data_IF_077515829164
#
_entry.id   IF_077515829164
#
_cell.length_a   1.000
_cell.length_b   1.000
_cell.length_c   1.000
_cell.angle_alpha   90.00
_cell.angle_beta   90.00
_cell.angle_gamma   90.00
#
_symmetry.space_group_name_H-M   'P 1'
#
loop_
_entity.id
_entity.type
_entity.pdbx_description
1 polymer ?
#
# COMPACT_ATOMS: atom_id res chain seq x y z
N UNK A 1 16.89 -58.83 6.07
CA UNK A 1 15.86 -57.82 6.81
C UNK A 1 15.68 -56.46 6.14
N UNK A 2 14.73 -55.99 5.76
CA UNK A 2 14.67 -55.45 5.31
C UNK A 2 14.48 -53.88 6.10
N UNK A 3 15.33 -52.72 5.89
CA UNK A 3 15.57 -51.35 7.33
C UNK A 3 14.13 -51.06 6.26
N UNK A 4 13.11 -50.73 7.17
CA UNK A 4 12.13 -49.62 6.75
C UNK A 4 12.55 -47.97 7.20
N UNK A 5 13.03 -47.39 6.74
CA UNK A 5 13.27 -46.21 6.23
C UNK A 5 12.29 -45.05 6.01
N UNK A 6 11.49 -44.32 7.19
CA UNK A 6 10.73 -43.89 7.18
C UNK A 6 11.15 -42.43 6.72
N UNK A 7 10.22 -41.65 5.59
CA UNK A 7 10.36 -40.63 4.65
C UNK A 7 9.23 -39.36 5.48
N UNK A 8 9.59 -38.44 5.71
CA UNK A 8 8.58 -37.34 6.34
C UNK A 8 8.77 -36.16 4.94
N UNK A 9 7.63 -35.48 5.44
CA UNK A 9 7.33 -34.42 4.29
C UNK A 9 7.08 -33.83 5.16
N UNK A 10 6.91 -32.07 4.58
CA UNK A 10 7.08 -30.96 5.01
C UNK A 10 4.95 -31.05 4.99
N UNK A 11 4.10 -30.63 5.94
CA UNK A 11 2.81 -30.33 5.91
C UNK A 11 2.60 -29.58 4.74
N UNK A 12 2.71 -28.29 4.89
CA UNK A 12 2.39 -27.08 4.01
C UNK A 12 2.82 -27.93 2.00
N UNK A 13 4.09 -27.79 2.18
CA UNK A 13 4.33 -28.27 0.34
C UNK A 13 4.75 -29.66 -0.05
N UNK A 14 4.68 -30.26 0.95
CA UNK A 14 4.75 -31.63 0.69
C UNK A 14 5.98 -32.21 0.47
N UNK A 15 7.07 -31.72 0.65
CA UNK A 15 8.33 -31.49 0.18
C UNK A 15 9.40 -32.86 1.39
N UNK A 16 10.20 -33.88 0.76
CA UNK A 16 10.84 -34.81 1.88
C UNK A 16 11.64 -33.46 2.77
N UNK A 17 11.20 -33.98 3.99
CA UNK A 17 12.10 -33.00 4.69
C UNK A 17 13.85 -33.93 4.87
N UNK A 18 14.74 -32.99 5.28
CA UNK A 18 16.25 -33.02 5.09
C UNK A 18 16.61 -32.12 6.26
N UNK A 19 18.03 -32.65 6.70
CA UNK A 19 18.41 -31.57 7.57
C UNK A 19 20.18 -31.92 7.14
N UNK A 20 19.98 -32.15 6.03
CA UNK A 20 21.94 -32.38 5.19
C UNK A 20 22.21 -31.01 4.19
N UNK A 21 21.44 -29.99 4.02
CA UNK A 21 21.55 -29.04 3.23
C UNK A 21 20.54 -27.78 3.62
N UNK A 22 21.34 -26.97 4.09
CA UNK A 22 20.30 -25.54 4.55
C UNK A 22 19.89 -24.93 3.26
N UNK A 23 19.53 -25.03 2.15
CA UNK A 23 19.49 -24.34 1.04
C UNK A 23 18.73 -24.70 0.14
N UNK A 24 18.55 -26.12 0.64
CA UNK A 24 18.01 -27.02 -0.48
C UNK A 24 16.40 -27.30 0.28
N UNK A 25 15.45 -27.46 -0.63
CA UNK A 25 13.66 -27.77 -0.38
C UNK A 25 13.58 -28.58 1.04
N UNK A 26 13.07 -28.32 1.54
CA UNK A 26 12.52 -29.38 2.80
C UNK A 26 13.49 -29.29 3.94
N UNK A 27 14.52 -28.80 3.78
CA UNK A 27 15.36 -28.77 4.92
C UNK A 27 14.54 -28.05 6.19
N UNK A 28 15.20 -28.88 7.49
CA UNK A 28 14.71 -29.06 8.72
C UNK A 28 15.94 -28.96 9.73
N UNK A 29 15.94 -28.11 10.76
CA UNK A 29 17.08 -29.13 12.18
C UNK A 29 17.12 -29.82 12.37
N UNK A 30 17.96 -30.48 12.26
CA UNK A 30 18.01 -31.94 12.64
C UNK A 30 17.47 -32.49 14.14
N UNK A 31 17.16 -31.87 15.14
CA UNK A 31 16.54 -31.72 16.38
C UNK A 31 15.16 -32.06 16.12
N UNK A 32 14.40 -30.92 15.15
CA UNK A 32 13.13 -31.02 15.02
C UNK A 32 12.77 -32.63 14.33
N UNK A 33 13.71 -32.92 13.40
CA UNK A 33 13.24 -33.98 12.47
C UNK A 33 13.46 -35.61 13.91
N UNK A 34 14.10 -35.17 14.95
CA UNK A 34 14.09 -36.12 15.88
C UNK A 34 12.94 -36.40 16.97
N UNK A 35 12.45 -35.47 16.86
CA UNK A 35 11.77 -35.20 18.20
C UNK A 35 10.35 -34.66 17.65
N UNK A 36 9.35 -36.14 17.45
CA UNK A 36 7.91 -36.32 17.27
C UNK A 36 7.35 -35.88 18.47
N UNK A 37 7.11 -35.71 18.90
CA UNK A 37 6.34 -34.76 20.62
C UNK A 37 6.03 -33.55 20.34
N UNK A 38 6.78 -32.31 19.33
CA UNK A 38 6.43 -31.51 18.96
C UNK A 38 5.32 -30.80 18.23
N UNK A 39 4.85 -31.66 17.59
CA UNK A 39 3.62 -31.65 16.53
C UNK A 39 3.75 -31.65 14.97
N UNK A 40 2.84 -30.68 14.14
CA UNK A 40 3.46 -30.79 12.86
C UNK A 40 4.77 -30.16 12.09
N UNK A 41 5.68 -30.62 11.11
CA UNK A 41 6.47 -30.35 10.75
C UNK A 41 6.53 -29.77 8.96
N UNK A 42 7.13 -28.76 9.59
CA UNK A 42 7.25 -27.48 8.55
C UNK A 42 8.89 -27.68 7.94
N UNK A 43 8.70 -27.49 6.31
CA UNK A 43 10.44 -27.10 5.91
C UNK A 43 10.94 -25.66 6.35
N UNK A 44 11.84 -25.22 6.38
CA UNK A 44 12.14 -23.95 7.13
C UNK A 44 11.85 -23.31 5.74
N UNK A 45 11.49 -23.28 4.51
CA UNK A 45 10.85 -22.44 3.34
C UNK A 45 9.64 -22.17 4.35
N UNK A 46 8.74 -23.52 3.75
CA UNK A 46 7.55 -23.44 4.90
C UNK A 46 7.39 -22.98 5.80
N UNK A 47 8.20 -23.21 6.99
CA UNK A 47 8.11 -22.05 8.45
C UNK A 47 8.31 -20.57 8.55
N UNK A 48 9.48 -20.52 7.63
CA UNK A 48 9.73 -18.74 7.29
C UNK A 48 8.12 -18.03 6.51
N UNK A 49 7.55 -18.84 5.82
CA UNK A 49 6.41 -17.95 4.85
C UNK A 49 5.62 -18.29 5.89
N UNK A 50 5.52 -19.29 6.96
CA UNK A 50 3.75 -19.28 7.37
C UNK A 50 3.81 -19.27 9.16
N UNK A 51 5.43 -19.09 9.47
CA UNK A 51 5.69 -18.15 10.41
C UNK A 51 6.27 -17.07 10.62
N UNK A 52 5.72 -15.76 10.91
CA UNK A 52 6.38 -14.68 10.78
C UNK A 52 6.46 -13.59 10.29
N UNK A 53 5.44 -12.94 9.56
CA UNK A 53 5.46 -11.50 9.31
C UNK A 53 5.97 -10.85 10.62
N UNK A 54 7.02 -10.85 11.41
CA UNK A 54 6.87 -9.70 12.48
C UNK A 54 7.36 -8.64 12.14
N UNK A 55 7.02 -8.51 11.14
CA UNK A 55 7.33 -6.62 10.34
C UNK A 55 6.30 -6.58 9.68
N UNK A 56 5.88 -5.49 9.09
CA UNK A 56 4.55 -5.23 8.12
C UNK A 56 5.94 -4.95 6.61
N UNK A 57 5.53 -6.38 5.84
CA UNK A 57 6.64 -6.52 4.69
C UNK A 57 6.87 -5.27 3.48
N UNK A 58 8.03 -4.82 3.60
CA UNK A 58 8.71 -3.62 2.68
C UNK A 58 8.15 -4.12 1.45
N UNK A 59 8.07 -2.81 0.68
CA UNK A 59 7.24 -3.52 -0.79
C UNK A 59 7.94 -3.95 -1.68
N UNK A 60 8.56 -4.93 -2.46
CA UNK A 60 9.26 -5.56 -3.50
C UNK A 60 8.87 -4.71 -4.50
N UNK A 61 10.66 -3.99 -4.84
CA UNK A 61 10.23 -3.04 -6.95
C UNK A 61 11.08 -4.45 -7.74
N UNK A 62 10.48 -3.93 -8.96
CA UNK A 62 10.76 -4.95 -9.81
C UNK A 62 12.11 -4.28 -10.22
N UNK A 63 13.28 -5.52 -10.63
CA UNK A 63 14.60 -4.82 -11.06
C UNK A 63 14.73 -4.03 -12.01
N UNK A 64 13.60 -4.73 -12.86
CA UNK A 64 14.06 -3.66 -14.18
C UNK A 64 13.58 -2.29 -14.23
N UNK A 65 12.83 -1.72 -12.68
CA UNK A 65 12.35 -0.24 -12.88
C UNK A 65 13.98 0.87 -12.87
N UNK A 66 14.79 -0.39 -12.10
CA UNK A 66 15.65 0.42 -11.49
C UNK A 66 16.90 0.67 -13.08
N UNK A 67 16.93 0.14 -13.92
CA UNK A 67 17.42 0.41 -15.18
C UNK A 67 16.82 2.02 -15.92
N UNK A 68 15.55 2.24 -15.45
CA UNK A 68 14.70 3.47 -15.99
C UNK A 68 15.16 4.68 -14.83
N UNK A 69 14.91 4.10 -13.42
CA UNK A 69 15.43 5.39 -12.74
C UNK A 69 17.76 5.62 -13.15
N UNK A 70 17.99 4.84 -13.29
CA UNK A 70 19.72 4.87 -13.29
C UNK A 70 19.58 6.13 -14.87
N UNK A 71 18.81 5.81 -15.57
CA UNK A 71 19.26 6.46 -17.07
C UNK A 71 18.30 8.16 -16.73
N UNK A 72 17.27 8.00 -15.77
CA UNK A 72 16.48 9.44 -15.38
C UNK A 72 18.15 10.14 -14.61
N UNK A 73 18.62 9.30 -13.84
CA UNK A 73 19.81 9.58 -12.97
C UNK A 73 21.23 10.64 -14.08
N UNK A 74 21.18 9.52 -15.26
CA UNK A 74 22.29 9.75 -16.00
C UNK A 74 22.21 11.08 -16.86
N UNK A 75 20.59 11.27 -17.38
CA UNK A 75 20.48 12.12 -17.73
C UNK A 75 19.60 13.65 -17.21
N UNK A 76 19.91 13.24 -15.82
CA UNK A 76 19.19 14.42 -14.95
C UNK A 76 18.06 14.50 -14.76
N UNK A 77 17.26 14.24 -15.35
CA UNK A 77 15.79 13.85 -15.71
C UNK A 77 15.03 14.62 -13.89
N UNK A 78 14.00 15.34 -14.85
CA UNK A 78 13.12 15.76 -13.92
C UNK A 78 12.01 14.12 -13.41
N UNK A 79 11.40 14.02 -12.25
CA UNK A 79 11.05 13.22 -11.39
C UNK A 79 9.64 13.31 -11.36
N UNK A 80 8.71 13.31 -11.68
CA UNK A 80 7.33 13.59 -11.57
C UNK A 80 6.57 12.43 -10.62
N UNK A 81 6.61 12.87 -9.37
CA UNK A 81 6.18 10.91 -8.56
C UNK A 81 4.53 11.19 -8.06
N UNK A 82 3.76 10.74 -8.67
CA UNK A 82 1.93 10.61 -8.87
C UNK A 82 1.49 9.67 -7.22
N UNK A 83 1.09 10.43 -6.17
CA UNK A 83 1.08 9.70 -4.96
C UNK A 83 -1.20 9.77 -4.77
N UNK A 84 -0.88 8.77 -4.12
CA UNK A 84 -2.65 8.73 -4.01
C UNK A 84 -2.91 9.26 -3.01
N UNK A 85 -3.49 10.42 -2.66
CA UNK A 85 -4.02 10.37 -1.05
C UNK A 85 -4.58 9.92 0.00
N UNK A 86 -5.43 9.41 -0.66
CA UNK A 86 -5.85 8.22 0.13
C UNK A 86 -4.65 7.08 0.51
N UNK A 87 -3.95 6.96 0.07
CA UNK A 87 -3.12 5.46 0.42
C UNK A 87 -2.06 5.59 0.29
N UNK A 88 -1.29 6.79 0.21
CA UNK A 88 0.31 6.37 -0.16
C UNK A 88 1.10 6.52 1.21
N UNK A 89 0.51 6.50 2.52
CA UNK A 89 1.62 6.38 3.65
C UNK A 89 2.36 4.90 3.24
N UNK A 90 1.29 3.65 3.23
CA UNK A 90 2.18 1.87 2.99
C UNK A 90 2.91 1.80 1.63
N UNK A 91 2.64 3.11 1.20
CA UNK A 91 3.12 3.03 -0.18
C UNK A 91 4.67 3.64 -0.87
N UNK A 92 5.31 3.83 0.11
CA UNK A 92 6.38 4.49 0.30
C UNK A 92 7.67 3.32 -0.01
N UNK A 93 8.17 2.89 -0.88
CA UNK A 93 9.12 2.28 -1.08
C UNK A 93 10.23 2.71 -0.89
N UNK A 94 11.06 2.53 0.40
CA UNK A 94 12.03 2.76 1.10
C UNK A 94 13.64 2.64 -0.60
N UNK A 95 13.41 1.54 -0.53
CA UNK A 95 14.42 1.23 -1.39
C UNK A 95 14.29 2.05 -2.24
N UNK A 96 13.14 3.10 -3.53
CA UNK A 96 12.99 3.91 -4.18
C UNK A 96 14.19 5.27 -3.96
N UNK A 97 13.62 5.32 -2.72
CA UNK A 97 14.01 6.57 -2.14
C UNK A 97 15.87 7.20 -2.65
N UNK A 98 16.23 5.79 -2.22
CA UNK A 98 17.84 5.72 -2.64
C UNK A 98 18.18 6.28 -3.98
N UNK A 99 17.47 5.14 -4.55
CA UNK A 99 18.19 6.01 -5.52
C UNK A 99 17.09 7.18 -6.46
N UNK A 100 16.56 7.74 -5.75
CA UNK A 100 16.01 9.15 -6.56
C UNK A 100 16.50 10.07 -6.02
N UNK A 101 17.46 9.52 -5.20
CA UNK A 101 18.29 10.91 -4.45
C UNK A 101 19.55 11.60 -5.79
N UNK A 102 19.46 12.80 -5.27
CA UNK A 102 20.41 14.04 -6.21
C UNK A 102 19.39 14.72 -6.93
N UNK A 103 18.09 13.79 -7.96
CA UNK A 103 17.20 14.34 -8.72
C UNK A 103 16.19 15.41 -7.98
N UNK A 104 15.79 15.91 -8.99
CA UNK A 104 14.97 17.17 -9.06
C UNK A 104 13.52 16.40 -9.03
N UNK A 105 12.52 16.14 -7.81
CA UNK A 105 11.27 15.81 -7.84
C UNK A 105 10.44 16.62 -7.65
N UNK A 106 9.20 16.23 -8.29
CA UNK A 106 8.04 16.87 -8.07
C UNK A 106 7.01 16.17 -7.70
N UNK A 107 6.38 16.36 -6.45
CA UNK A 107 5.45 15.44 -6.20
C UNK A 107 3.94 15.78 -6.05
N UNK A 108 3.49 14.85 -7.16
CA UNK A 108 1.98 15.01 -7.54
C UNK A 108 0.91 14.25 -6.41
N UNK A 109 0.30 14.93 -5.63
CA UNK A 109 -0.65 14.66 -4.46
C UNK A 109 -2.14 14.28 -5.33
N UNK A 110 -2.34 13.16 -6.20
CA UNK A 110 -3.36 12.97 -6.64
C UNK A 110 -4.75 12.53 -5.52
N UNK A 111 -6.15 12.77 -6.07
CA UNK A 111 -7.53 12.36 -5.66
C UNK A 111 -7.33 13.21 -4.73
N UNK A 112 -6.94 14.47 -4.31
CA UNK A 112 -8.02 15.80 -3.55
C UNK A 112 -9.25 15.69 -3.93
N UNK A 113 -10.20 15.48 -5.17
CA UNK A 113 -11.73 15.29 -5.03
C UNK A 113 -12.25 14.08 -4.23
N UNK A 114 -11.22 12.85 -3.11
CA UNK A 114 -11.60 11.92 -2.77
C UNK A 114 -11.19 12.22 -1.20
N UNK A 115 -10.65 13.01 -1.04
CA UNK A 115 -10.66 13.37 0.57
C UNK A 115 -11.64 14.57 0.63
N UNK A 116 -12.24 14.85 2.38
CA UNK A 116 -13.59 15.59 2.40
C UNK A 116 -13.15 17.04 2.16
N UNK A 117 -14.26 18.05 1.84
CA UNK A 117 -13.77 19.33 1.33
C UNK A 117 -13.77 20.26 2.32
N UNK A 118 -13.92 20.10 3.75
CA UNK A 118 -13.04 21.07 5.33
C UNK A 118 -11.84 20.76 5.19
N UNK A 119 -11.26 19.60 4.54
CA UNK A 119 -9.87 19.65 4.67
C UNK A 119 -9.27 20.54 4.14
N UNK A 120 -8.38 21.29 4.81
CA UNK A 120 -7.48 22.34 4.39
C UNK A 120 -6.27 21.67 3.41
N UNK A 121 -5.79 22.36 2.31
CA UNK A 121 -4.90 22.16 1.47
C UNK A 121 -3.61 22.59 2.08
N UNK A 122 -3.73 23.52 2.42
CA UNK A 122 -2.39 23.71 3.01
C UNK A 122 -1.60 22.57 4.18
N UNK A 123 -2.51 22.49 5.02
CA UNK A 123 -2.89 21.22 6.23
C UNK A 123 -2.24 19.93 4.87
N UNK A 124 -2.76 19.57 4.50
CA UNK A 124 -2.54 18.06 3.33
C UNK A 124 -1.48 18.48 3.18
N UNK A 125 -0.77 19.45 1.83
CA UNK A 125 -0.04 19.75 1.27
C UNK A 125 1.61 19.65 2.76
N UNK A 126 1.27 20.36 3.75
CA UNK A 126 2.31 19.90 4.67
C UNK A 126 2.39 18.76 5.33
N UNK A 127 1.29 17.97 5.68
CA UNK A 127 1.16 16.30 5.76
C UNK A 127 2.08 15.31 4.66
N UNK A 128 1.39 15.84 3.71
CA UNK A 128 2.63 14.99 2.40
C UNK A 128 3.81 15.54 2.83
N UNK A 129 4.47 16.57 2.22
CA UNK A 129 5.55 17.28 2.86
C UNK A 129 6.59 16.32 4.06
N UNK A 130 5.71 16.44 5.10
CA UNK A 130 6.90 15.92 6.71
C UNK A 130 6.75 14.60 6.12
N UNK A 131 5.90 14.11 6.28
CA UNK A 131 5.83 12.14 5.85
C UNK A 131 6.87 11.77 4.69
N UNK A 132 7.31 13.12 3.68
CA UNK A 132 8.29 12.62 2.23
C UNK A 132 10.10 12.70 3.54
N UNK A 133 9.73 14.04 4.30
CA UNK A 133 11.04 14.79 5.25
C UNK A 133 11.07 12.93 5.97
N UNK A 134 9.96 12.72 6.86
CA UNK A 134 10.51 11.25 7.23
C UNK A 134 11.02 9.98 6.55
N UNK A 135 10.44 9.67 5.18
CA UNK A 135 10.92 8.72 4.78
C UNK A 135 12.07 9.42 3.73
N UNK A 136 13.11 10.58 4.53
CA UNK A 136 14.28 10.81 3.83
C UNK A 136 14.26 11.59 2.15
N UNK A 137 12.88 11.33 1.86
CA UNK A 137 13.08 11.97 -0.06
C UNK A 137 13.03 13.43 0.18
N UNK A 138 13.74 13.98 -0.19
CA UNK A 138 13.86 15.46 -0.62
C UNK A 138 13.20 15.90 -2.06
N UNK A 139 12.10 16.26 -2.09
CA UNK A 139 11.65 16.57 -3.26
C UNK A 139 11.35 18.13 -3.25
N UNK A 140 11.52 18.88 -4.74
CA UNK A 140 11.48 19.98 -5.19
C UNK A 140 10.01 20.60 -4.63
N UNK A 141 8.84 20.27 -5.04
CA UNK A 141 7.64 20.84 -4.57
C UNK A 141 6.52 19.61 -4.32
N UNK A 142 5.53 20.16 -3.94
CA UNK A 142 4.70 19.26 -3.41
C UNK A 142 3.00 19.90 -3.93
N UNK A 143 2.62 19.38 -5.02
CA UNK A 143 1.20 19.41 -5.37
C UNK A 143 -0.09 18.91 -5.31
N UNK A 144 -0.90 19.50 -4.88
CA UNK A 144 -2.53 18.48 -5.15
C UNK A 144 -3.34 18.96 -5.97
N UNK A 145 -3.16 17.68 -6.49
CA UNK A 145 -4.30 17.81 -7.97
C UNK A 145 -5.55 16.98 -7.79
N UNK A 146 -6.45 16.88 -8.70
CA UNK A 146 -7.96 15.67 -9.16
C UNK A 146 -7.75 15.83 -10.56
N UNK A 147 -7.13 14.71 -10.77
CA UNK A 147 -6.96 14.13 -12.12
C UNK A 147 -8.27 14.12 -13.03
N UNK A 148 -9.23 13.29 -11.78
CA UNK A 148 -10.42 13.34 -12.48
C UNK A 148 -11.49 14.52 -12.53
N UNK A 149 -11.12 15.82 -11.75
CA UNK A 149 -11.64 16.94 -11.77
C UNK A 149 -11.60 17.94 -12.34
N UNK A 150 -10.27 17.80 -13.23
CA UNK A 150 -9.32 18.87 -13.39
C UNK A 150 -8.73 19.60 -12.69
N UNK A 151 -8.25 19.24 -11.27
CA UNK A 151 -8.52 20.65 -10.54
C UNK A 151 -6.84 20.51 -10.37
N UNK A 152 -6.71 22.19 -10.19
CA UNK A 152 -4.22 21.68 -10.67
C UNK A 152 -3.76 21.24 -11.65
N UNK A 153 -4.44 21.12 -12.59
CA UNK A 153 -3.54 20.06 -13.51
C UNK A 153 -2.54 21.39 -14.48
N UNK A 154 -3.48 22.74 -14.56
CA UNK A 154 -2.67 23.91 -15.50
C UNK A 154 -1.45 24.03 -14.59
N UNK A 155 -1.66 24.82 -13.65
CA UNK A 155 -0.07 24.62 -12.65
C UNK A 155 0.58 23.47 -12.22
N UNK A 156 0.71 22.29 -12.48
CA UNK A 156 1.03 21.16 -12.66
C UNK A 156 1.90 21.65 -13.64
N UNK A 157 1.78 21.62 -14.98
CA UNK A 157 1.72 21.61 -16.26
C UNK A 157 2.58 22.80 -16.01
N UNK A 158 2.64 24.01 -15.97
CA UNK A 158 3.57 25.42 -15.76
C UNK A 158 4.96 24.63 -15.03
N UNK A 159 4.57 24.06 -13.61
CA UNK A 159 5.30 23.67 -12.48
C UNK A 159 6.58 22.54 -13.22
N UNK A 160 6.12 22.18 -13.97
CA UNK A 160 6.80 20.84 -14.67
C UNK A 160 7.42 21.25 -16.08
N UNK A 161 6.79 22.65 -16.46
CA UNK A 161 7.69 23.71 -17.34
C UNK A 161 9.06 24.26 -17.01
N UNK A 162 8.73 24.78 -15.84
CA UNK A 162 9.83 25.53 -15.09
C UNK A 162 10.86 24.39 -14.37
N UNK A 163 10.23 23.58 -13.99
CA UNK A 163 11.37 22.91 -13.00
C UNK A 163 12.51 21.34 -14.08
N UNK A 164 11.56 21.23 -15.36
CA UNK A 164 11.79 20.36 -16.08
C UNK A 164 14.32 21.20 -17.05
N UNK A 165 14.26 22.62 -16.66
CA UNK A 165 14.90 23.35 -17.41
C UNK A 165 15.24 22.00 -18.80
N UNK A 166 14.90 22.37 -19.73
CA UNK A 166 15.26 21.42 -21.00
C UNK A 166 15.86 19.87 -20.68
N UNK A 167 15.36 19.23 -19.39
CA UNK A 167 15.66 17.55 -19.00
C UNK A 167 14.32 17.21 -19.33
N UNK A 168 14.48 15.79 -19.82
CA UNK A 168 13.45 14.81 -19.57
C UNK A 168 12.70 14.66 -18.55
N UNK A 169 11.57 13.97 -18.60
CA UNK A 169 10.54 14.24 -17.92
C UNK A 169 10.29 12.64 -17.15
N UNK A 170 10.21 11.90 -16.30
CA UNK A 170 9.94 10.67 -16.05
C UNK A 170 8.26 10.64 -14.52
N UNK A 171 7.27 10.35 -15.21
CA UNK A 171 6.34 10.26 -14.15
C UNK A 171 6.48 8.84 -13.63
N UNK A 172 6.64 8.18 -12.28
CA UNK A 172 6.41 7.31 -11.50
C UNK A 172 5.21 7.28 -10.47
N UNK A 173 5.13 6.09 -10.17
CA UNK A 173 4.00 6.30 -9.11
C UNK A 173 3.73 4.62 -9.07
N UNK A 174 2.70 4.49 -7.69
CA UNK A 174 2.29 3.32 -7.69
C UNK A 174 1.17 3.02 -8.51
N UNK A 175 0.57 1.92 -8.71
CA UNK A 175 -0.38 1.28 -9.10
C UNK A 175 -1.75 2.04 -8.33
N UNK A 176 -2.85 2.37 -9.15
CA UNK A 176 -4.08 3.00 -8.90
C UNK A 176 -3.77 4.54 -8.48
N UNK A 177 -2.23 5.29 -8.49
CA UNK A 177 -2.16 6.77 -7.94
C UNK A 177 -2.75 7.48 -8.81
N UNK A 178 -3.13 6.91 -9.84
CA UNK A 178 -3.65 7.83 -11.33
C UNK A 178 -2.77 8.47 -12.41
N UNK A 179 -1.59 8.24 -12.65
CA UNK A 179 -0.82 8.60 -13.16
C UNK A 179 -1.69 8.39 -14.95
N UNK A 180 -2.58 7.47 -15.37
CA UNK A 180 -2.89 7.38 -16.44
C UNK A 180 -4.01 8.33 -16.54
N UNK A 181 -4.79 9.00 -15.90
CA UNK A 181 -5.51 9.86 -15.28
C UNK A 181 -5.08 10.90 -15.77
N UNK A 182 -3.95 11.37 -15.05
CA UNK A 182 -3.19 12.30 -14.96
C UNK A 182 -2.37 12.66 -16.34
N UNK A 183 -2.45 11.61 -17.05
CA UNK A 183 -1.63 11.72 -18.45
C UNK A 183 -2.42 12.47 -19.39
N UNK A 184 -4.08 11.47 -19.39
CA UNK A 184 -4.88 11.86 -20.21
C UNK A 184 -5.37 13.54 -20.05
N UNK A 185 -5.15 13.71 -18.84
CA UNK A 185 -5.34 15.05 -18.37
C UNK A 185 -4.40 16.38 -19.49
N UNK A 186 -3.34 15.43 -19.07
CA UNK A 186 -2.01 16.27 -19.90
C UNK A 186 -2.58 16.37 -21.29
N UNK A 187 -2.23 15.01 -21.92
CA UNK A 187 -1.96 15.50 -23.29
C UNK A 187 -3.62 16.02 -23.77
N UNK A 188 -4.58 16.10 -22.84
CA UNK A 188 -5.62 17.04 -23.72
C UNK A 188 -4.97 18.62 -23.65
N UNK A 189 -4.50 19.38 -23.04
CA UNK A 189 -3.27 20.41 -23.04
C UNK A 189 -2.09 20.32 -23.91
N UNK A 190 -1.75 19.50 -24.12
CA UNK A 190 -0.20 19.28 -24.48
C UNK A 190 -0.16 19.04 -26.38
N UNK A 191 0.92 20.04 -26.84
CA UNK A 191 0.79 20.68 -28.00
C UNK A 191 2.03 19.95 -28.66
N UNK A 192 1.98 19.39 -29.80
CA UNK A 192 3.07 18.32 -30.21
C UNK A 192 4.02 19.13 -31.15
N UNK A 193 5.07 20.07 -30.88
CA UNK A 193 5.50 21.32 -31.17
C UNK A 193 7.03 20.43 -31.87
N UNK A 194 7.23 19.39 -32.01
CA UNK A 194 8.14 18.64 -32.65
C UNK A 194 8.21 18.20 -33.69
N UNK A 195 6.76 17.33 -33.77
CA UNK A 195 6.12 16.78 -35.19
C UNK A 195 6.71 15.79 -34.89
N UNK A 196 7.71 15.24 -33.75
CA UNK A 196 7.59 13.38 -33.35
C UNK A 196 6.51 12.74 -32.97
N UNK A 197 6.31 11.51 -33.37
CA UNK A 197 5.34 10.86 -33.08
C UNK A 197 4.93 10.79 -31.46
N UNK A 198 4.07 10.34 -30.92
CA UNK A 198 4.09 9.72 -29.64
C UNK A 198 4.15 8.47 -29.68
N UNK A 199 4.82 7.58 -29.02
CA UNK A 199 4.98 5.94 -29.33
C UNK A 199 4.93 5.14 -27.78
N UNK A 200 4.23 4.08 -27.82
CA UNK A 200 4.56 3.39 -27.10
C UNK A 200 5.60 1.78 -27.18
N UNK A 201 6.62 1.98 -26.35
CA UNK A 201 7.85 1.08 -26.28
C UNK A 201 8.39 -0.08 -25.25
N UNK A 202 8.49 -0.83 -25.68
CA UNK A 202 9.63 -1.37 -24.02
C UNK A 202 10.63 -0.51 -23.75
N UNK A 203 10.98 -0.46 -22.40
CA UNK A 203 12.29 0.54 -22.08
C UNK A 203 13.52 -0.11 -22.77
N UNK A 204 14.87 0.65 -22.79
CA UNK A 204 15.69 -0.60 -23.39
C UNK A 204 16.17 -0.49 -21.94
N UNK A 205 16.72 -2.62 -22.36
CA UNK A 205 16.95 -3.50 -22.00
C UNK A 205 16.10 -4.01 -20.61
N UNK A 206 14.99 -3.59 -20.85
CA UNK A 206 13.92 -3.74 -19.93
C UNK A 206 12.36 -4.60 -20.49
N UNK A 207 11.63 -4.87 -19.86
CA UNK A 207 9.95 -5.42 -20.60
C UNK A 207 8.85 -4.46 -20.28
N UNK A 208 9.51 -2.89 -19.66
CA UNK A 208 8.67 -1.79 -19.03
C UNK A 208 7.89 -1.16 -20.51
N UNK A 209 6.66 -1.42 -20.18
CA UNK A 209 6.18 -1.00 -21.73
C UNK A 209 5.94 0.37 -21.21
N UNK A 210 6.94 1.75 -21.52
CA UNK A 210 6.89 3.20 -21.34
C UNK A 210 6.03 4.39 -22.66
N UNK A 211 5.49 4.89 -22.32
CA UNK A 211 4.60 5.88 -23.61
C UNK A 211 5.80 6.92 -23.40
N UNK A 212 6.27 7.10 -24.51
CA UNK A 212 7.14 8.39 -24.93
C UNK A 212 6.48 9.33 -25.60
N UNK A 213 6.51 10.72 -24.74
CA UNK A 213 5.88 12.05 -25.35
C UNK A 213 7.13 12.91 -25.94
N UNK A 214 7.27 13.16 -26.96
CA UNK A 214 8.20 14.71 -27.37
C UNK A 214 7.66 15.74 -26.49
N UNK A 215 8.45 16.36 -26.07
CA UNK A 215 8.15 17.51 -25.34
C UNK A 215 8.73 18.80 -26.21
N UNK A 216 9.98 18.72 -26.58
CA UNK A 216 10.45 19.24 -27.93
C UNK A 216 10.84 18.15 -28.55
N UNK A 217 12.06 18.99 -29.62
CA UNK A 217 13.32 18.24 -30.17
C UNK A 217 13.95 17.30 -29.49
N UNK A 218 14.46 17.53 -28.75
CA UNK A 218 15.59 16.77 -27.73
C UNK A 218 14.94 15.84 -26.73
N UNK A 219 14.00 16.26 -26.08
CA UNK A 219 13.58 16.33 -24.92
C UNK A 219 12.20 15.24 -24.38
N UNK A 220 11.76 14.28 -23.78
CA UNK A 220 10.81 13.77 -23.66
C UNK A 220 10.24 13.11 -22.38
N UNK A 221 9.22 13.06 -22.66
CA UNK A 221 8.12 12.84 -21.21
C UNK A 221 7.94 11.08 -21.14
N UNK A 222 8.32 10.50 -20.19
CA UNK A 222 8.07 8.89 -19.92
C UNK A 222 7.27 8.44 -19.10
N UNK A 223 5.66 8.10 -19.58
CA UNK A 223 4.83 7.90 -18.57
C UNK A 223 5.08 6.03 -18.24
N UNK A 224 5.43 6.12 -17.04
CA UNK A 224 5.86 4.63 -16.60
C UNK A 224 4.90 3.33 -16.36
N UNK A 225 5.07 1.99 -16.14
CA UNK A 225 4.11 1.39 -15.57
C UNK A 225 4.18 1.60 -13.91
N UNK A 226 2.89 1.39 -13.69
CA UNK A 226 2.54 1.52 -12.06
C UNK A 226 3.32 0.98 -11.15
N UNK A 227 4.05 0.94 -10.77
CA UNK A 227 4.80 0.31 -9.47
C UNK A 227 3.81 -0.71 -8.62
N UNK A 228 4.38 -1.98 -8.58
CA UNK A 228 3.19 -2.94 -7.69
C UNK A 228 3.94 -2.85 -6.58
N UNK A 229 2.73 -2.89 -5.67
CA UNK A 229 3.08 -3.18 -4.34
C UNK A 229 2.38 -4.33 -3.61
N UNK A 230 3.37 -5.41 -3.38
CA UNK A 230 3.12 -6.83 -2.74
C UNK A 230 2.40 -6.85 -1.26
N UNK A 231 2.76 -5.73 -0.69
CA UNK A 231 2.20 -5.49 0.45
C UNK A 231 0.93 -4.75 0.45
N UNK A 232 0.39 -4.45 -0.68
CA UNK A 232 -1.29 -3.61 -0.89
C UNK A 232 -2.42 -4.67 -0.68
N UNK A 233 -3.64 -4.05 -0.15
CA UNK A 233 -4.59 -5.26 -0.65
C UNK A 233 -4.84 -5.04 -1.91
N UNK A 234 -4.69 -4.16 -2.76
CA UNK A 234 -5.47 -4.21 -4.16
C UNK A 234 -4.79 -5.10 -4.61
N UNK A 235 -3.52 -5.44 -4.88
CA UNK A 235 -2.66 -6.66 -5.19
C UNK A 235 -3.34 -7.74 -4.94
N UNK A 236 -4.38 -8.50 -3.88
CA UNK A 236 -4.53 -9.68 -3.44
C UNK A 236 -5.86 -9.98 -3.33
N UNK A 237 -6.47 -9.11 -3.64
CA UNK A 237 -8.37 -9.23 -3.75
C UNK A 237 -8.80 -9.08 -4.80
N UNK A 238 -10.02 -9.98 -5.81
CA UNK A 238 -10.76 -9.98 -6.47
C UNK A 238 -10.94 -8.65 -7.32
N UNK A 239 -11.16 -8.74 -8.63
CA UNK A 239 -11.43 -7.16 -9.05
C UNK A 239 -12.98 -6.63 -8.80
N UNK A 240 -13.39 -7.60 -8.39
CA UNK A 240 -14.86 -6.96 -7.59
C UNK A 240 -15.13 -6.76 -6.56
N UNK A 241 -13.97 -6.99 -5.27
CA UNK A 241 -13.53 -6.56 -4.45
C UNK A 241 -12.64 -4.93 -4.14
N UNK A 242 -11.80 -5.31 -5.42
CA UNK A 242 -11.18 -3.84 -5.82
C UNK A 242 -11.95 -2.92 -6.15
N UNK A 243 -13.19 -3.02 -7.24
CA UNK A 243 -13.95 -1.64 -7.12
C UNK A 243 -14.63 -1.29 -5.96
N UNK A 244 -15.08 -2.23 -4.87
CA UNK A 244 -15.63 -1.77 -3.93
C UNK A 244 -14.78 -0.83 -2.41
N UNK A 245 -13.54 -1.54 -2.70
CA UNK A 245 -12.35 -0.68 -1.67
C UNK A 245 -11.53 0.74 -2.59
N UNK A 246 -11.66 1.15 -3.88
CA UNK A 246 -10.92 1.85 -3.82
C UNK A 246 -12.19 2.92 -4.40
N UNK A 247 -12.07 4.17 -3.73
CA UNK A 247 -12.31 5.32 -2.81
C UNK A 247 -12.89 5.67 -4.85
N UNK A 248 -14.41 5.83 -4.83
CA UNK A 248 -14.61 6.98 -5.94
C UNK A 248 -15.22 8.26 -6.17
N UNK A 249 -15.80 8.26 -4.58
CA UNK A 249 -16.37 9.40 -4.42
C UNK A 249 -15.78 10.10 -3.11
N UNK A 250 -15.98 10.68 -2.78
CA UNK A 250 -15.36 11.39 -1.35
C UNK A 250 -15.82 10.78 -0.31
N UNK A 251 -14.59 10.40 -0.08
CA UNK A 251 -14.83 9.58 1.67
C UNK A 251 -15.78 10.56 2.77
N UNK A 252 -16.30 9.69 3.73
CA UNK A 252 -16.90 10.56 4.89
C UNK A 252 -16.39 9.85 6.04
N UNK A 253 -16.03 10.58 7.16
CA UNK A 253 -15.82 10.28 8.49
C UNK A 253 -17.30 9.18 9.07
N UNK A 254 -17.11 7.82 9.01
CA UNK A 254 -17.69 7.24 10.16
C UNK A 254 -17.36 7.12 11.19
N UNK A 255 -17.99 7.97 12.08
CA UNK A 255 -17.59 7.58 13.60
C UNK A 255 -18.34 6.59 14.66
N UNK A 256 -17.31 5.97 14.96
CA UNK A 256 -17.88 4.61 16.41
C UNK A 256 -16.82 5.44 16.97
N UNK A 257 -17.74 4.20 18.41
CA UNK A 257 -16.80 3.97 19.86
C UNK A 257 -16.97 2.57 20.05
N UNK A 258 -15.03 2.39 20.73
CA UNK A 258 -14.84 0.95 20.71
C UNK A 258 -14.30 0.99 22.13
N UNK A 259 -14.75 -0.22 22.51
CA UNK A 259 -14.49 -0.49 24.16
C UNK A 259 -13.70 -1.81 24.03
N UNK A 260 -13.53 -2.46 24.96
CA UNK A 260 -12.49 -3.65 25.09
C UNK A 260 -13.50 -4.83 25.12
N UNK A 261 -14.66 -4.92 24.57
CA UNK A 261 -15.37 -5.87 24.44
C UNK A 261 -16.26 -5.64 23.32
N UNK A 262 -15.40 -4.74 22.32
CA UNK A 262 -15.83 -4.53 21.23
C UNK A 262 -15.03 -4.38 19.86
N UNK A 263 -15.31 -4.96 18.80
CA UNK A 263 -14.79 -4.86 17.52
C UNK A 263 -15.89 -4.19 16.36
N UNK A 264 -15.13 -3.56 15.99
CA UNK A 264 -14.97 -3.01 14.18
C UNK A 264 -14.92 -3.82 13.13
N UNK A 265 -15.36 -4.95 12.41
CA UNK A 265 -15.56 -5.26 10.70
C UNK A 265 -15.50 -4.36 9.79
N UNK A 266 -14.53 -4.44 9.21
CA UNK A 266 -14.67 -3.63 8.00
C UNK A 266 -14.81 -4.91 6.74
N UNK A 267 -16.00 -4.57 6.21
CA UNK A 267 -16.41 -6.08 5.21
C UNK A 267 -16.02 -7.06 6.35
N UNK A 268 -15.64 -8.04 4.89
CA UNK A 268 -15.09 -9.32 5.50
C UNK A 268 -13.49 -9.21 5.41
N UNK A 269 -12.82 -7.79 5.51
CA UNK A 269 -11.17 -7.58 4.92
C UNK A 269 -10.19 -6.68 5.83
N UNK A 270 -11.03 -6.81 6.96
CA UNK A 270 -10.12 -6.34 8.06
C UNK A 270 -11.58 -6.17 9.57
N UNK A 271 -10.03 -6.46 10.45
CA UNK A 271 -10.86 -6.34 11.69
C UNK A 271 -10.10 -5.64 12.80
N UNK A 272 -10.35 -4.22 13.61
CA UNK A 272 -10.02 -3.91 14.86
C UNK A 272 -10.75 -3.79 15.95
N UNK A 273 -9.60 -3.67 17.13
CA UNK A 273 -10.60 -3.92 18.77
C UNK A 273 -9.42 -3.34 19.60
N UNK A 274 -10.32 -2.96 20.22
CA UNK A 274 -9.36 -2.26 21.31
C UNK A 274 -8.78 -3.39 22.64
N UNK A 275 -7.60 -3.43 22.47
CA UNK A 275 -7.46 -4.48 23.39
C UNK A 275 -7.54 -3.48 25.40
N UNK A 276 -6.42 -2.83 24.53
CA UNK A 276 -5.95 -1.75 26.39
C UNK A 276 -6.16 -0.22 26.22
N UNK A 277 -6.54 0.18 27.32
CA UNK A 277 -6.96 1.88 26.77
C UNK A 277 -8.62 1.65 27.81
N UNK A 278 -8.79 3.39 27.65
CA UNK A 278 -9.30 4.00 27.77
C UNK A 278 -10.94 3.74 26.56
N UNK A 279 -12.36 3.59 26.81
CA UNK A 279 -13.55 3.60 25.39
C UNK A 279 -12.66 4.69 24.99
N UNK A 280 -12.86 4.43 23.33
CA UNK A 280 -12.06 5.14 22.22
C UNK A 280 -12.81 5.53 21.17
N UNK A 281 -13.05 6.93 20.90
CA UNK A 281 -13.75 7.39 20.05
C UNK A 281 -12.91 7.07 18.24
N UNK A 282 -13.15 6.66 17.35
CA UNK A 282 -12.62 6.24 16.23
C UNK A 282 -13.60 6.30 14.68
N UNK A 283 -12.72 7.49 14.32
CA UNK A 283 -13.05 7.51 12.84
C UNK A 283 -12.67 6.78 11.83
N UNK A 284 -13.44 6.47 11.09
CA UNK A 284 -13.60 5.58 9.88
C UNK A 284 -13.15 5.99 8.96
N UNK A 285 -12.26 6.62 8.07
CA UNK A 285 -12.39 6.56 6.42
C UNK A 285 -11.83 5.52 5.71
N UNK A 286 -13.10 5.00 4.54
CA UNK A 286 -12.91 4.17 3.96
C UNK A 286 -13.94 3.96 2.89
N UNK A 287 -13.75 3.74 1.69
CA UNK A 287 -15.03 3.70 0.38
C UNK A 287 -15.88 3.48 1.02
N UNK A 288 -17.00 3.93 0.86
CA UNK A 288 -18.94 4.87 1.03
C UNK A 288 -19.33 3.06 0.71
N UNK A 289 -18.58 2.16 -0.29
CA UNK A 289 -19.08 0.52 -0.93
C UNK A 289 -18.46 0.02 0.21
N UNK A 290 -17.36 0.28 1.24
CA UNK A 290 -17.21 -0.54 2.51
C UNK A 290 -17.93 -0.79 3.69
N UNK A 291 -18.97 -1.79 3.99
CA UNK A 291 -19.75 -1.77 5.42
C UNK A 291 -18.39 -1.84 6.17
N UNK A 292 -19.08 -0.97 7.45
CA UNK A 292 -17.99 -1.03 8.68
C UNK A 292 -19.16 -1.11 10.21
N UNK A 293 -19.65 -2.50 10.39
CA UNK A 293 -19.99 -2.82 11.74
C UNK A 293 -19.33 -3.07 12.81
N UNK A 294 -19.65 -2.53 13.90
CA UNK A 294 -19.63 -3.05 15.40
C UNK A 294 -20.06 -3.80 15.98
N UNK A 295 -19.11 -4.89 16.24
CA UNK A 295 -19.99 -6.07 16.99
C UNK A 295 -19.61 -5.75 18.21
N UNK A 296 -20.37 -6.32 19.24
CA UNK A 296 -20.33 -6.65 20.59
C UNK A 296 -21.02 -8.14 20.89
N UNK A 297 -20.08 -9.58 20.76
CA UNK A 297 -20.58 -10.20 21.43
C UNK A 297 -19.36 -11.23 22.25
N UNK A 298 -19.20 -12.62 22.40
CA UNK A 298 -18.57 -12.82 23.69
C UNK A 298 -17.28 -13.55 22.36
N UNK A 299 -18.03 -14.03 21.65
CA UNK A 299 -16.83 -15.01 20.64
C UNK A 299 -17.09 -14.00 19.05
N UNK A 300 -16.23 -12.92 18.69
CA UNK A 300 -15.89 -12.22 17.68
C UNK A 300 -15.38 -12.60 16.62
N UNK A 301 -14.36 -13.44 17.22
CA UNK A 301 -13.87 -14.71 15.66
C UNK A 301 -14.49 -15.61 15.38
N UNK A 302 -16.02 -16.13 15.88
CA UNK A 302 -16.64 -17.06 15.33
C UNK A 302 -17.58 -15.98 14.65
N UNK A 303 -18.06 -14.86 15.07
CA UNK A 303 -18.69 -13.98 14.21
C UNK A 303 -18.42 -13.41 13.11
N UNK A 304 -16.98 -13.43 13.17
CA UNK A 304 -16.04 -13.02 11.66
C UNK A 304 -16.23 -13.76 11.19
N UNK A 305 -15.48 -15.16 11.65
CA UNK A 305 -15.62 -16.16 10.37
C UNK A 305 -17.08 -16.29 9.74
N UNK A 306 -18.06 -16.19 10.31
CA UNK A 306 -19.66 -16.28 9.84
C UNK A 306 -19.82 -15.35 8.86
N UNK A 307 -19.46 -14.30 9.04
CA UNK A 307 -19.40 -12.86 8.13
C UNK A 307 -18.60 -13.29 6.73
N UNK A 308 -17.42 -13.87 6.74
CA UNK A 308 -16.86 -14.41 5.70
C UNK A 308 -17.66 -15.45 5.06
N UNK A 309 -18.20 -16.21 5.95
CA UNK A 309 -18.46 -17.50 4.98
C UNK A 309 -20.14 -17.51 4.66
N UNK A 310 -20.77 -16.31 5.04
CA UNK A 310 -22.39 -15.84 4.49
C UNK A 310 -22.35 -14.65 3.90
N UNK A 311 -21.31 -14.21 3.49
CA UNK A 311 -21.25 -12.39 2.99
C UNK A 311 -21.77 -11.66 3.66
N UNK A 312 -22.34 -11.51 5.21
CA UNK A 312 -22.87 -10.83 5.98
C UNK A 312 -22.84 -9.58 5.81
N UNK A 313 -21.24 -8.91 5.55
CA UNK A 313 -20.62 -7.84 4.93
C UNK A 313 -20.26 -7.65 3.73
N UNK A 314 -20.17 -5.82 3.14
CA UNK A 314 -19.77 -6.15 2.31
C UNK A 314 -18.66 -4.97 1.94
N UNK A 315 -17.62 -5.65 1.25
CA UNK A 315 -17.39 -6.14 0.17
C UNK A 315 -16.82 -7.47 1.49
N UNK A 316 -16.85 -8.44 0.78
CA UNK A 316 -15.75 -10.14 0.89
C UNK A 316 -15.17 -10.28 -0.13
N UNK A 317 -13.93 -11.06 0.01
CA UNK A 317 -12.95 -11.35 -0.35
C UNK A 317 -12.67 -13.43 -0.67
N UNK A 318 -13.14 -13.72 -2.00
CA UNK A 318 -13.01 -15.26 -2.07
C UNK A 318 -11.39 -16.02 -1.31
N UNK A 319 -10.53 -14.78 -1.05
CA UNK A 319 -9.17 -15.45 -0.80
C UNK A 319 -9.21 -15.43 0.72
N UNK A 320 -10.13 -14.68 1.67
CA UNK A 320 -10.19 -14.63 2.88
C UNK A 320 -11.51 -15.39 3.09
N UNK A 321 -11.35 -16.36 3.43
CA UNK A 321 -12.37 -17.41 4.17
C UNK A 321 -12.29 -17.57 5.98
N UNK A 322 -10.81 -17.64 6.15
CA UNK A 322 -10.46 -18.29 7.58
C UNK A 322 -10.07 -16.95 8.28
N UNK A 323 -9.61 -17.04 9.42
CA UNK A 323 -8.67 -16.74 10.15
C UNK A 323 -7.46 -16.64 9.65
N UNK A 324 -6.65 -17.72 9.49
CA UNK A 324 -5.86 -18.16 8.76
C UNK A 324 -5.34 -17.74 8.07
N UNK A 325 -5.80 -16.44 7.24
CA UNK A 325 -6.18 -15.66 6.02
C UNK A 325 -5.37 -14.17 6.44
N UNK A 326 -5.53 -14.16 7.50
CA UNK A 326 -5.35 -12.54 8.53
C UNK A 326 -3.56 -12.87 9.16
N UNK A 327 -3.05 -12.03 9.46
CA UNK A 327 -2.21 -11.85 10.36
C UNK A 327 -2.92 -10.99 11.30
N UNK A 328 -1.88 -10.97 12.71
CA UNK A 328 -2.77 -10.42 13.58
C UNK A 328 -1.63 -9.51 14.33
N UNK A 329 -1.92 -8.26 14.49
CA UNK A 329 -0.87 -6.93 15.46
C UNK A 329 -1.70 -6.64 16.53
N UNK A 330 -1.04 -6.35 17.81
CA UNK A 330 -1.25 -5.49 18.89
C UNK A 330 -0.42 -4.30 18.67
N UNK A 331 -1.30 -3.43 18.28
CA UNK A 331 -0.48 -2.08 17.67
C UNK A 331 -0.46 -1.06 19.32
N UNK A 332 0.78 -1.14 19.96
CA UNK A 332 0.92 -0.30 20.72
C UNK A 332 0.70 0.93 20.25
N UNK A 333 -0.07 2.41 20.91
CA UNK A 333 -0.27 3.37 21.01
C UNK A 333 0.31 4.07 22.49
N UNK A 334 1.79 4.57 22.56
CA UNK A 334 1.77 4.98 24.17
C UNK A 334 1.69 6.79 23.65
N UNK A 335 1.80 7.20 22.75
CA UNK A 335 1.57 8.66 22.92
C UNK A 335 0.11 9.70 22.67
N UNK A 336 0.31 10.58 23.11
CA UNK A 336 -0.98 11.33 22.72
C UNK A 336 -1.06 12.01 22.17
N UNK A 337 -2.40 12.58 21.52
CA UNK A 337 -2.65 13.48 20.55
C UNK A 337 -2.99 12.73 18.93
N UNK A 338 -3.46 13.41 18.38
CA UNK A 338 -4.23 12.84 16.78
C UNK A 338 -3.61 11.68 16.08
N UNK A 339 -3.76 10.44 16.21
CA UNK A 339 -3.13 9.45 15.23
C UNK A 339 -4.28 8.29 14.70
N UNK A 340 -3.64 8.10 13.63
CA UNK A 340 -3.74 7.13 12.64
C UNK A 340 -3.35 5.96 12.41
N UNK A 341 -4.39 5.02 12.55
CA UNK A 341 -3.34 3.53 12.39
C UNK A 341 -4.39 2.92 10.68
N UNK A 342 -3.57 2.88 9.70
CA UNK A 342 -4.20 2.81 7.83
C UNK A 342 -3.81 1.11 7.66
N UNK A 343 -4.59 0.93 7.04
CA UNK A 343 -4.70 -0.81 5.66
C UNK A 343 -4.30 -0.34 4.79
N UNK A 344 -3.06 -0.74 3.97
CA UNK A 344 -2.32 -0.20 2.83
C UNK A 344 -3.43 -0.78 1.57
N UNK A 345 -3.57 0.06 1.23
CA UNK A 345 -4.97 0.26 -0.08
C UNK A 345 -6.44 0.19 0.03
N UNK A 346 -6.73 0.10 1.87
CA UNK A 346 -8.47 0.25 2.16
C UNK A 346 -8.51 0.67 2.87
N UNK A 347 -8.03 1.62 3.74
CA UNK A 347 -8.25 2.90 4.71
C UNK A 347 -7.74 3.13 5.65
N UNK A 348 -8.27 4.21 6.85
CA UNK A 348 -7.77 4.08 7.85
C UNK A 348 -8.79 4.42 9.06
N UNK A 349 -8.09 4.35 10.42
CA UNK A 349 -8.93 4.53 11.51
C UNK A 349 -8.15 6.06 11.75
N UNK A 350 -8.79 6.86 12.76
CA UNK A 350 -8.32 8.01 13.34
C UNK A 350 -8.72 8.77 14.47
N UNK A 351 -8.06 8.51 15.44
CA UNK A 351 -8.37 8.60 16.97
C UNK A 351 -7.51 9.94 17.66
N UNK A 352 -7.70 9.96 18.97
CA UNK A 352 -6.85 10.67 19.86
C UNK A 352 -6.41 9.67 21.04
N UNK A 353 -4.95 9.67 20.21
CA UNK A 353 -3.81 8.29 21.29
C UNK A 353 -3.52 9.21 22.70
N UNK A 354 -3.89 7.67 23.93
CA UNK A 354 -3.94 8.07 25.03
C UNK A 354 -3.25 6.78 25.64
N UNK A 355 -1.91 5.99 25.45
CA UNK A 355 -1.45 4.64 25.65
C UNK A 355 -2.97 3.55 25.65
N UNK A 356 -3.27 3.29 24.77
CA UNK A 356 -4.36 2.63 24.00
C UNK A 356 -3.24 1.46 23.28
N UNK A 357 -4.00 -0.05 23.29
CA UNK A 357 -3.35 -0.78 22.09
C UNK A 357 -4.27 -1.41 21.59
N UNK A 358 -4.35 -1.51 20.11
CA UNK A 358 -5.45 -1.50 19.32
C UNK A 358 -5.22 -3.25 18.74
N UNK A 359 -5.43 -4.40 18.66
CA UNK A 359 -5.19 -5.79 17.81
C UNK A 359 -6.22 -5.42 16.71
N UNK A 360 -5.23 -5.73 15.58
CA UNK A 360 -5.45 -5.09 13.81
C UNK A 360 -5.48 -6.56 13.16
N UNK A 361 -6.63 -6.89 12.81
CA UNK A 361 -6.33 -7.96 12.03
C UNK A 361 -6.59 -7.76 10.48
N UNK A 362 -5.34 -7.95 9.39
CA UNK A 362 -5.09 -7.90 8.29
C UNK A 362 -4.82 -8.74 7.37
N UNK A 363 -5.25 -9.00 6.29
CA UNK A 363 -5.18 -10.06 4.96
C UNK A 363 -3.38 -10.37 5.53
N UNK A 364 -3.29 -11.35 4.90
CA UNK A 364 -1.61 -12.10 4.90
C UNK A 364 -0.93 -11.23 4.25
N UNK A 365 0.39 -10.61 4.58
CA UNK A 365 1.41 -9.85 3.66
C UNK A 365 0.60 -8.74 3.50
N UNK A 366 -0.37 -8.25 3.51
CA UNK A 366 -0.98 -6.72 3.60
C UNK A 366 -0.34 -5.99 4.81
N UNK A 367 0.33 -4.75 4.47
CA UNK A 367 1.15 -4.13 5.46
C UNK A 367 -0.16 -2.79 6.15
N UNK A 368 0.54 -2.33 7.02
CA UNK A 368 -0.29 -1.30 7.70
C UNK A 368 0.59 -0.28 8.06
N UNK A 369 0.12 0.77 8.51
CA UNK A 369 1.02 2.07 9.14
C UNK A 369 0.41 2.79 10.21
N UNK A 370 1.10 3.34 11.01
CA UNK A 370 0.44 4.45 12.09
C UNK A 370 1.36 5.64 11.74
N UNK A 371 1.01 6.79 12.01
CA UNK A 371 0.79 7.98 11.74
C UNK A 371 0.41 9.54 12.41
N UNK A 372 0.58 10.24 12.86
CA UNK A 372 -0.01 11.44 13.03
C UNK A 372 -1.32 11.44 11.76
N UNK A 373 -2.55 12.14 12.62
CA UNK A 373 -3.85 11.94 11.63
C UNK A 373 -3.12 13.03 10.85
N UNK A 374 -3.55 12.42 9.38
CA UNK A 374 -4.18 13.02 7.80
C UNK A 374 -5.26 13.97 7.98
N UNK A 375 -6.14 13.37 8.47
CA UNK A 375 -7.25 14.81 8.91
C UNK A 375 -7.40 15.25 10.04
N UNK A 376 -7.50 16.02 10.74
CA UNK A 376 -7.02 17.48 11.75
C UNK A 376 -8.42 17.52 11.42
N UNK A 377 -10.16 17.01 12.46
CA UNK A 377 -10.86 17.76 12.54
C UNK A 377 -10.75 18.92 13.39
N UNK A 378 -11.45 19.91 13.10
CA UNK A 378 -10.90 21.25 14.04
C UNK A 378 -12.54 20.78 15.05
N UNK A 379 -12.34 20.81 16.28
CA UNK A 379 -13.38 20.40 16.81
C UNK A 379 -14.57 21.66 17.01
#
# INVERSE_FOLDING_TARGET
MAKLNIIRRCYSCGVVLQSKDHEKDGYVEKELLQDLSKGVLFCQKCFHSEKYNLSPKEASLDHQFFTLIADAQATDALIVYVINLFSFEAGFIRALNHWLSGLDILVLANKRDIIPQDVSDEALKEYVAHRLRVEKLKVSDVKLVSASENYNIRDVIDTIKDLRKRRDVYIIGQKYSGKTTLMEAFLKEYKNVSRTNIITQNYPGTNLKVMQIPIDQSTYFYDTPGLGNDNCILEKVEKQVLKSIVPIKRIEKRLYTLSKDQSLFIGGLARIELVEGEKTAVGCYFSSEVDIRKIIVAEPNNQFLRTLNKNLLHPTSKNLQSLKDFDIYDVVVDEEGSRDIGINGLGWFSFIGNKQTFRLYVPKGVSFYTTRSKIEHVK
#
